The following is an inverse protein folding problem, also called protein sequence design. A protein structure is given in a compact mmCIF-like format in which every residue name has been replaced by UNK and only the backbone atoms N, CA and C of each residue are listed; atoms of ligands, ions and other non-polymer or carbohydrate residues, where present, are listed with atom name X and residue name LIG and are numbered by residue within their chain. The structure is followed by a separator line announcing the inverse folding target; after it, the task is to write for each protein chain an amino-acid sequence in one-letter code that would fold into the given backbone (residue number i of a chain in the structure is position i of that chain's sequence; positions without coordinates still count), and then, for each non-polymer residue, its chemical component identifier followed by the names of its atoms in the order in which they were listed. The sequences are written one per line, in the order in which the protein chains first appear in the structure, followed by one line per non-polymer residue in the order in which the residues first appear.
data_IF_968401227141
#
_entry.id   IF_968401227141
#
_cell.length_a   1.000
_cell.length_b   1.000
_cell.length_c   1.000
_cell.angle_alpha   90.00
_cell.angle_beta   90.00
_cell.angle_gamma   90.00
#
_symmetry.space_group_name_H-M   'P 1'
#
loop_
_entity.id
_entity.type
_entity.pdbx_description
1 polymer ?
#
# COMPACT_ATOMS: atom_id res chain seq x y z
N UNK A 1 -10.40 2.36 18.32
CA UNK A 1 -9.55 2.06 17.10
C UNK A 1 -8.76 3.65 16.65
N UNK A 2 -7.15 3.77 16.81
CA UNK A 2 -6.51 4.76 16.06
C UNK A 2 -6.90 4.86 14.61
N UNK A 3 -6.87 5.77 14.11
CA UNK A 3 -6.67 6.16 12.48
C UNK A 3 -5.61 6.91 12.18
N UNK A 4 -5.07 8.07 12.96
CA UNK A 4 -4.02 8.37 12.86
C UNK A 4 -3.81 9.37 14.31
N UNK A 5 -2.20 9.94 14.41
CA UNK A 5 -2.10 10.00 15.49
C UNK A 5 -1.25 11.51 15.41
N UNK A 6 -1.96 12.45 15.78
CA UNK A 6 -1.31 13.66 15.59
C UNK A 6 -0.54 14.57 16.38
N UNK A 7 0.72 15.16 16.66
CA UNK A 7 0.97 15.72 17.82
C UNK A 7 2.74 15.74 17.70
N UNK A 8 3.03 16.59 18.82
CA UNK A 8 4.70 16.82 18.25
C UNK A 8 5.60 15.47 18.26
N UNK A 9 6.30 15.52 17.13
CA UNK A 9 7.57 14.52 17.14
C UNK A 9 8.56 14.56 18.61
N UNK A 10 7.99 13.43 19.41
CA UNK A 10 9.11 13.52 21.00
C UNK A 10 10.41 13.03 20.30
N UNK A 11 10.19 11.78 19.98
CA UNK A 11 11.63 11.22 19.60
C UNK A 11 11.23 10.67 17.80
N UNK A 12 12.52 10.46 17.49
CA UNK A 12 12.58 9.64 15.84
C UNK A 12 13.99 8.68 15.94
N UNK A 13 13.37 7.58 16.14
CA UNK A 13 14.47 6.44 15.96
C UNK A 13 14.25 5.63 14.52
N UNK A 14 15.36 5.08 13.64
CA UNK A 14 15.12 4.07 12.23
C UNK A 14 13.76 3.07 12.73
N UNK A 15 13.66 2.68 13.68
CA UNK A 15 12.27 1.65 14.03
C UNK A 15 11.23 2.03 14.23
N UNK A 16 11.31 3.47 15.15
CA UNK A 16 9.93 3.75 15.53
C UNK A 16 10.19 5.00 15.91
N UNK A 17 9.07 5.95 15.95
CA UNK A 17 8.82 7.15 16.11
C UNK A 17 8.24 7.42 17.69
N UNK A 18 7.99 8.60 18.54
CA UNK A 18 7.16 8.78 19.63
C UNK A 18 6.53 10.33 19.29
N UNK A 19 5.17 9.92 19.23
CA UNK A 19 4.49 11.16 19.12
C UNK A 19 3.76 11.83 20.57
N UNK A 20 4.02 12.97 20.79
CA UNK A 20 3.21 13.41 22.12
C UNK A 20 2.26 14.30 21.30
N UNK A 21 1.36 13.68 22.16
CA UNK A 21 -0.50 13.85 21.76
C UNK A 21 -0.83 14.16 23.07
N UNK A 22 -1.41 15.91 23.08
CA UNK A 22 -1.92 16.09 24.37
C UNK A 22 -0.83 15.66 25.81
N UNK A 23 0.30 15.65 25.83
CA UNK A 23 0.81 14.89 27.17
C UNK A 23 1.48 13.35 27.30
N UNK A 24 0.57 12.79 26.25
CA UNK A 24 1.02 11.43 26.66
C UNK A 24 2.13 10.82 25.24
N UNK A 25 3.29 10.12 25.29
CA UNK A 25 3.80 9.86 24.10
C UNK A 25 3.50 8.31 23.75
N UNK A 26 3.03 8.41 22.26
CA UNK A 26 2.69 7.50 21.84
C UNK A 26 3.79 6.89 20.47
N UNK A 27 4.02 5.80 21.40
CA UNK A 27 5.27 4.90 20.25
C UNK A 27 4.87 4.16 18.94
N UNK A 28 5.56 3.99 18.09
CA UNK A 28 4.69 3.91 16.87
C UNK A 28 6.14 3.03 16.36
N UNK A 29 5.97 1.74 15.80
CA UNK A 29 6.96 1.40 14.82
C UNK A 29 6.61 1.66 13.63
N UNK A 30 7.64 1.89 12.68
CA UNK A 30 7.89 2.85 11.43
C UNK A 30 8.67 1.75 10.24
N UNK A 31 8.05 1.95 9.56
CA UNK A 31 9.02 1.56 8.13
C UNK A 31 10.19 2.57 7.76
N UNK A 32 11.72 2.17 7.33
CA UNK A 32 12.69 3.09 7.05
C UNK A 32 11.98 4.12 5.91
N UNK A 33 10.80 3.68 5.48
CA UNK A 33 10.14 4.98 4.31
C UNK A 33 9.55 6.05 5.05
N UNK A 34 8.76 5.62 5.77
CA UNK A 34 8.11 6.44 6.80
C UNK A 34 9.22 7.02 7.56
N UNK A 35 10.22 6.64 7.90
CA UNK A 35 11.86 7.50 8.71
C UNK A 35 12.22 8.49 7.89
N UNK A 36 12.56 8.03 6.51
CA UNK A 36 12.89 9.67 5.65
C UNK A 36 12.11 10.53 5.29
N UNK A 37 10.52 10.55 5.68
CA UNK A 37 9.76 11.40 5.09
C UNK A 37 9.30 11.87 6.14
N UNK A 38 10.06 11.67 7.66
CA UNK A 38 10.00 12.19 8.88
C UNK A 38 10.97 13.69 8.81
N UNK A 39 10.16 14.96 9.81
CA UNK A 39 11.37 16.09 9.70
C UNK A 39 12.64 15.89 10.27
N UNK A 40 13.30 16.08 10.11
CA UNK A 40 14.43 15.83 10.96
C UNK A 40 14.53 16.49 12.30
N UNK A 41 15.01 15.71 14.04
CA UNK A 41 14.85 16.02 14.79
C UNK A 41 16.04 16.62 15.58
N UNK A 42 16.32 18.00 15.68
CA UNK A 42 16.97 18.79 15.43
C UNK A 42 17.26 19.15 17.30
N UNK A 43 16.05 19.75 17.79
CA UNK A 43 16.44 19.99 19.58
C UNK A 43 14.81 19.47 20.19
N UNK A 44 15.05 19.37 21.83
CA UNK A 44 13.69 19.48 22.59
C UNK A 44 13.11 20.46 22.32
N UNK A 45 13.50 21.68 21.71
CA UNK A 45 12.68 23.29 21.80
C UNK A 45 12.13 23.18 20.15
N UNK A 46 12.49 22.42 19.38
CA UNK A 46 12.05 22.29 17.84
C UNK A 46 11.46 21.45 17.66
N UNK A 47 10.27 20.68 18.04
CA UNK A 47 9.52 19.51 18.09
C UNK A 47 8.84 19.34 17.09
N UNK A 48 8.51 19.23 15.95
CA UNK A 48 8.13 19.41 14.64
C UNK A 48 6.37 18.47 14.84
N UNK A 49 4.67 19.65 14.40
CA UNK A 49 4.10 18.79 14.65
C UNK A 49 4.33 17.82 13.16
N UNK A 50 3.83 16.07 13.94
CA UNK A 50 3.27 15.23 12.67
C UNK A 50 2.30 14.49 12.66
N UNK A 51 1.63 13.85 11.47
CA UNK A 51 0.91 13.25 11.51
C UNK A 51 1.23 11.64 10.95
N UNK A 52 0.87 10.85 11.70
CA UNK A 52 1.35 9.30 10.98
C UNK A 52 0.31 8.58 11.09
N UNK A 53 -0.60 7.96 10.14
CA UNK A 53 -1.73 7.21 10.46
C UNK A 53 -1.10 6.06 11.21
N UNK A 54 -2.44 5.33 11.34
CA UNK A 54 -2.20 4.10 12.71
C UNK A 54 -2.89 2.68 12.22
N UNK A 55 -1.47 1.86 12.80
CA UNK A 55 -2.52 0.29 12.64
C UNK A 55 -2.48 0.03 13.98
N UNK A 56 -3.20 -0.68 15.16
CA UNK A 56 -3.36 -0.87 16.00
C UNK A 56 -3.28 -2.36 16.15
N UNK A 57 -2.30 -3.48 16.68
CA UNK A 57 -2.21 -4.95 16.74
C UNK A 57 -2.66 -4.93 18.25
N UNK A 58 -3.49 -5.75 18.52
CA UNK A 58 -3.41 -6.28 20.01
C UNK A 58 -3.55 -7.36 19.55
N UNK A 59 -2.43 -8.34 20.74
CA UNK A 59 -2.26 -9.51 20.73
C UNK A 59 -2.74 -10.12 22.71
N UNK A 60 -2.56 -11.44 22.71
CA UNK A 60 -2.67 -11.64 24.10
C UNK A 60 -1.74 -11.32 24.83
N UNK A 61 -0.12 -10.37 24.55
CA UNK A 61 0.94 -10.57 24.91
C UNK A 61 1.35 -8.94 24.66
N UNK A 62 0.25 -8.00 24.16
CA UNK A 62 0.01 -6.38 24.36
C UNK A 62 -0.75 -6.02 23.13
N UNK A 63 -0.58 -4.57 23.24
CA UNK A 63 -1.10 -3.60 21.98
C UNK A 63 0.21 -2.79 21.81
N UNK A 64 0.42 -3.34 20.09
CA UNK A 64 1.89 -2.50 19.10
C UNK A 64 0.97 -1.73 18.35
N UNK A 65 1.57 -0.31 18.42
CA UNK A 65 1.24 0.78 17.14
C UNK A 65 2.16 0.86 16.32
N UNK A 66 1.18 0.79 14.75
CA UNK A 66 2.22 0.89 13.81
C UNK A 66 1.77 2.30 13.00
N UNK A 67 3.29 2.93 12.98
CA UNK A 67 3.06 4.20 12.09
C UNK A 67 3.31 4.79 10.56
N UNK A 68 2.50 5.28 9.64
CA UNK A 68 2.48 5.36 8.74
C UNK A 68 2.72 6.92 7.57
N UNK A 69 3.59 7.11 7.50
CA UNK A 69 3.56 8.66 6.81
C UNK A 69 2.46 8.97 5.80
N UNK A 70 1.85 7.85 4.86
CA UNK A 70 0.67 8.08 4.31
C UNK A 70 -0.32 7.04 3.96
N UNK A 71 -1.52 7.29 3.82
CA UNK A 71 -2.50 6.34 3.66
C UNK A 71 -1.85 4.97 2.18
N UNK A 72 -1.47 5.05 1.45
CA UNK A 72 -0.77 4.47 1.18
C UNK A 72 -0.51 3.40 1.70
N UNK A 73 0.80 3.53 2.29
CA UNK A 73 1.90 2.86 2.88
C UNK A 73 1.03 1.97 3.61
N UNK A 74 -0.09 2.71 4.44
CA UNK A 74 -1.21 2.21 5.37
C UNK A 74 -1.77 1.06 5.02
N UNK A 75 -2.36 0.92 3.63
CA UNK A 75 -3.56 0.51 3.27
C UNK A 75 -2.14 -0.97 2.65
N UNK A 76 -1.16 -0.57 1.64
CA UNK A 76 0.01 -1.31 1.30
C UNK A 76 -0.04 -2.54 2.76
N UNK A 77 0.50 -1.52 4.11
CA UNK A 77 0.56 -2.79 5.19
C UNK A 77 -0.59 -3.56 5.59
N UNK A 78 -1.89 -2.92 5.50
CA UNK A 78 -2.87 -4.11 5.59
C UNK A 78 -2.97 -4.47 4.67
N UNK A 79 -3.06 -4.82 3.09
CA UNK A 79 -3.06 -5.82 2.41
C UNK A 79 -1.90 -6.67 2.64
N UNK A 80 -0.65 -7.02 2.63
CA UNK A 80 0.19 -7.66 3.15
C UNK A 80 -0.03 -8.48 4.93
N UNK A 81 -0.70 -7.97 5.73
CA UNK A 81 -1.05 -7.99 6.50
C UNK A 81 -1.85 -9.70 6.45
N UNK A 82 -2.65 -9.31 5.43
CA UNK A 82 -4.08 -10.49 5.06
C UNK A 82 -3.89 -11.79 4.60
N UNK A 83 -1.90 -11.99 4.11
CA UNK A 83 -1.42 -12.83 3.94
C UNK A 83 -0.85 -13.56 4.94
N UNK A 84 -1.35 -14.99 4.30
CA UNK A 84 -0.80 -16.17 5.53
C UNK A 84 0.31 -16.00 5.79
N UNK A 85 0.91 -16.19 6.72
CA UNK A 85 2.30 -15.95 7.37
C UNK A 85 3.05 -14.96 7.51
N UNK A 86 2.16 -13.53 7.11
CA UNK A 86 2.90 -12.59 6.98
C UNK A 86 2.44 -11.66 8.38
N UNK A 87 3.25 -11.84 9.05
CA UNK A 87 2.94 -10.46 10.32
C UNK A 87 3.39 -9.26 10.24
N UNK A 88 2.51 -8.39 11.06
CA UNK A 88 2.69 -7.27 10.77
C UNK A 88 4.76 -6.67 11.27
N UNK A 89 5.57 -7.13 11.50
CA UNK A 89 6.77 -6.87 11.56
C UNK A 89 7.55 -7.02 10.11
N UNK A 90 7.22 -8.23 9.55
CA UNK A 90 7.30 -8.95 8.34
C UNK A 90 6.75 -7.90 7.31
N UNK A 91 5.90 -6.97 7.65
CA UNK A 91 5.02 -6.11 6.61
C UNK A 91 5.67 -5.09 6.42
N UNK A 92 6.11 -4.57 7.91
CA UNK A 92 7.32 -3.36 7.84
C UNK A 92 8.41 -3.31 7.60
N UNK A 93 9.11 -4.87 7.70
CA UNK A 93 10.53 -4.97 7.10
C UNK A 93 10.51 -5.22 5.32
N UNK A 94 9.22 -5.31 4.87
CA UNK A 94 8.58 -5.32 3.54
C UNK A 94 8.79 -4.07 2.61
N UNK A 95 7.92 -3.21 3.69
CA UNK A 95 7.88 -1.90 3.17
C UNK A 95 8.96 -0.66 3.78
N UNK A 96 9.97 -1.05 4.17
CA UNK A 96 11.14 -0.48 4.96
C UNK A 96 12.00 -0.78 3.10
N UNK A 97 12.06 -2.15 2.94
CA UNK A 97 12.30 -2.60 1.78
C UNK A 97 11.95 -1.50 -0.46
N UNK A 98 10.63 -1.60 0.04
CA UNK A 98 9.88 -1.30 -1.36
C UNK A 98 9.25 -0.25 -0.46
N UNK A 99 8.85 0.51 -1.48
CA UNK A 99 7.46 1.62 -1.30
C UNK A 99 6.28 1.08 -1.94
N UNK A 100 5.25 1.03 -1.45
CA UNK A 100 4.04 0.89 -2.05
C UNK A 100 3.82 0.80 -3.60
N UNK A 101 4.27 1.91 -3.86
CA UNK A 101 4.44 1.49 -5.13
C UNK A 101 5.33 0.32 -6.37
N UNK A 102 6.24 0.34 -5.60
CA UNK A 102 7.30 -0.66 -5.93
C UNK A 102 6.99 -2.06 -5.57
N UNK A 103 6.22 -2.33 -3.99
CA UNK A 103 5.49 -3.45 -3.93
C UNK A 103 4.74 -3.80 -4.84
N UNK A 104 4.05 -3.13 -5.14
CA UNK A 104 2.61 -3.12 -6.31
C UNK A 104 3.22 -3.51 -7.59
N UNK A 105 4.42 -3.28 -8.46
CA UNK A 105 5.34 -3.65 -9.37
C UNK A 105 5.58 -4.62 -9.22
N UNK A 106 5.86 -5.27 -8.15
CA UNK A 106 6.91 -6.54 -7.65
C UNK A 106 5.93 -7.72 -7.53
N UNK A 107 4.52 -7.26 -7.28
CA UNK A 107 3.54 -7.86 -7.29
C UNK A 107 3.30 -8.67 -8.96
N UNK A 108 3.16 -7.54 -9.84
CA UNK A 108 1.80 -7.52 -11.35
C UNK A 108 2.94 -8.16 -11.99
N UNK A 109 4.86 -7.98 -11.76
CA UNK A 109 5.49 -8.63 -12.30
C UNK A 109 5.87 -10.38 -11.99
N UNK A 110 5.36 -10.57 -11.08
CA UNK A 110 5.99 -12.03 -10.38
C UNK A 110 7.13 -11.76 -9.91
N UNK A 111 7.78 -10.84 -9.24
CA UNK A 111 9.23 -10.41 -8.80
C UNK A 111 9.11 -11.11 -7.72
N UNK A 112 9.79 -11.94 -7.24
CA UNK A 112 9.33 -12.86 -6.06
C UNK A 112 10.83 -12.26 -5.16
N UNK A 113 11.99 -12.06 -5.71
CA UNK A 113 13.23 -12.14 -6.11
C UNK A 113 13.55 -11.01 -4.94
N UNK A 114 12.08 -9.95 -5.58
CA UNK A 114 13.01 -8.80 -4.85
C UNK A 114 12.01 -8.64 -3.50
N UNK A 115 10.77 -9.19 -3.26
CA UNK A 115 10.15 -8.77 -2.15
C UNK A 115 11.05 -9.92 -1.35
N UNK A 116 11.76 -11.06 -1.55
CA UNK A 116 12.37 -12.53 -0.45
C UNK A 116 13.60 -11.63 0.21
N UNK A 117 14.07 -10.14 -0.66
CA UNK A 117 15.29 -9.73 0.11
C UNK A 117 14.98 -8.57 1.74
N UNK A 118 13.36 -8.87 1.86
CA UNK A 118 13.04 -8.48 3.13
C UNK A 118 13.52 -9.03 4.30
N UNK A 119 13.87 -8.19 5.01
CA UNK A 119 14.30 -9.38 6.73
C UNK A 119 13.12 -10.28 6.89
N UNK A 120 13.47 -11.49 7.29
CA UNK A 120 12.35 -11.77 7.77
C UNK A 120 11.24 -12.49 6.60
N UNK A 121 11.79 -12.34 5.53
CA UNK A 121 10.96 -13.04 3.98
C UNK A 121 11.40 -14.13 3.43
N UNK A 122 11.10 -15.35 3.62
CA UNK A 122 11.85 -16.43 2.84
C UNK A 122 11.03 -16.14 1.28
N UNK A 123 11.26 -17.02 0.34
CA UNK A 123 11.27 -17.43 -0.68
C UNK A 123 9.88 -18.35 -0.92
N UNK A 124 9.81 -18.90 0.00
CA UNK A 124 8.19 -19.56 0.14
C UNK A 124 7.07 -18.47 0.37
N UNK A 125 7.53 -17.06 1.65
CA UNK A 125 6.72 -16.44 2.16
C UNK A 125 6.48 -15.58 1.08
N UNK A 126 7.61 -15.17 0.18
CA UNK A 126 7.35 -13.75 -0.91
C UNK A 126 6.82 -14.43 -2.33
N UNK A 127 6.66 -15.91 -2.32
CA UNK A 127 5.95 -16.37 -3.77
C UNK A 127 4.34 -16.85 -3.00
N UNK A 128 4.19 -16.69 -1.87
CA UNK A 128 2.62 -16.81 -1.65
C UNK A 128 2.53 -15.24 -1.55
N UNK A 129 2.53 -14.27 -0.78
CA UNK A 129 2.54 -12.93 -1.20
C UNK A 129 2.42 -12.29 -2.55
N UNK A 130 3.06 -12.59 -3.64
CA UNK A 130 2.91 -12.30 -4.56
C UNK A 130 1.60 -12.85 -5.30
N UNK A 131 1.13 -14.44 -4.88
CA UNK A 131 0.70 -15.09 -5.48
C UNK A 131 -1.43 -14.92 -4.60
N UNK A 132 -1.20 -14.25 -3.44
CA UNK A 132 -2.33 -14.17 -2.68
C UNK A 132 -2.71 -12.52 -3.05
N UNK A 133 -2.08 -11.89 -3.03
CA UNK A 133 -2.04 -10.50 -3.49
C UNK A 133 -2.34 -10.32 -4.65
N UNK A 134 -1.87 -10.68 -5.95
CA UNK A 134 -2.20 -10.95 -7.43
C UNK A 134 -3.45 -11.26 -7.62
N UNK A 135 -4.43 -12.37 -6.98
CA UNK A 135 -5.80 -12.75 -6.41
C UNK A 135 -6.49 -12.20 -5.72
N UNK A 136 -6.41 -11.34 -5.41
CA UNK A 136 -7.16 -10.37 -4.49
C UNK A 136 -7.33 -9.19 -5.28
N UNK A 137 -6.08 -8.63 -6.22
CA UNK A 137 -6.30 -7.58 -7.09
C UNK A 137 -7.38 -8.21 -8.37
N UNK A 138 -7.07 -9.42 -8.58
CA UNK A 138 -8.28 -10.31 -10.09
C UNK A 138 -9.33 -10.22 -9.57
N UNK A 139 -9.67 -10.12 -8.25
CA UNK A 139 -11.31 -10.57 -7.52
C UNK A 139 -11.98 -9.03 -7.46
N UNK A 140 -11.27 -8.34 -6.95
CA UNK A 140 -11.73 -6.79 -6.71
C UNK A 140 -12.13 -6.37 -8.39
N UNK A 141 -11.01 -6.47 -9.47
CA UNK A 141 -11.89 -6.38 -10.77
C UNK A 141 -13.03 -6.86 -11.12
N UNK A 142 -13.47 -8.20 -10.94
CA UNK A 142 -14.46 -8.94 -10.99
C UNK A 142 -15.06 -8.75 -10.15
N UNK A 143 -15.34 -7.99 -9.00
CA UNK A 143 -16.67 -7.16 -8.50
C UNK A 143 -17.14 -6.10 -8.61
N UNK A 144 -16.52 -5.15 -9.18
CA UNK A 144 -16.71 -3.83 -9.53
C UNK A 144 -17.78 -4.08 -11.04
N UNK A 145 -17.48 -5.58 -11.57
CA UNK A 145 -18.89 -5.69 -12.60
C UNK A 145 -19.87 -5.78 -12.65
N UNK A 146 -20.19 -6.42 -10.95
CA UNK A 146 -21.76 -6.74 -10.95
C UNK A 146 -22.51 -5.83 -9.97
N UNK A 147 -21.93 -4.44 -9.88
CA UNK A 147 -22.74 -3.36 -8.74
C UNK A 147 -23.37 -2.31 -9.31
N UNK A 148 -23.20 -1.89 -10.80
CA UNK A 148 -23.42 -1.28 -12.02
C UNK A 148 -24.86 -1.98 -12.90
N UNK A 149 -25.41 -2.46 -12.02
CA UNK A 149 -26.81 -3.04 -12.80
C UNK A 149 -28.51 -1.99 -12.55
N UNK A 150 -28.05 -0.64 -12.14
CA UNK A 150 -29.33 -0.15 -12.68
C UNK A 150 -29.25 1.27 -12.85
N UNK A 151 -28.68 1.59 -14.06
CA UNK A 151 -29.48 2.25 -15.11
C UNK A 151 -29.42 2.35 -16.46
N UNK A 152 -30.53 1.27 -16.98
CA UNK A 152 -30.80 1.58 -18.17
C UNK A 152 -29.77 0.99 -19.50
N UNK A 153 -30.06 -0.38 -19.85
CA UNK A 153 -30.03 -0.69 -21.56
C UNK A 153 -28.76 -0.19 -22.60
N UNK A 154 -27.44 -0.29 -22.53
CA UNK A 154 -26.71 -0.37 -23.70
C UNK A 154 -25.97 -1.34 -24.13
N UNK A 155 -26.04 -2.36 -24.94
CA UNK A 155 -25.60 -3.51 -25.60
C UNK A 155 -24.50 -4.27 -24.90
N UNK A 156 -23.81 -5.07 -25.28
CA UNK A 156 -22.69 -5.89 -25.45
C UNK A 156 -22.12 -5.49 -26.08
N UNK A 157 -20.75 -4.72 -25.74
CA UNK A 157 -19.57 -4.52 -26.39
C UNK A 157 -18.70 -5.28 -25.52
N UNK A 158 -18.23 -6.75 -25.66
CA UNK A 158 -16.92 -6.64 -25.35
C UNK A 158 -15.46 -6.37 -25.79
N UNK A 159 -14.86 -5.59 -25.07
CA UNK A 159 -13.40 -5.14 -25.50
C UNK A 159 -12.14 -4.49 -25.05
N UNK A 160 -12.43 -3.24 -25.24
CA UNK A 160 -11.78 -2.39 -24.22
C UNK A 160 -12.21 -1.47 -23.55
N UNK A 161 -12.90 -1.28 -22.94
CA UNK A 161 -14.09 -0.68 -21.96
C UNK A 161 -13.75 -1.46 -20.47
N UNK A 162 -13.92 -2.24 -20.17
CA UNK A 162 -13.76 -3.57 -19.69
C UNK A 162 -12.77 -3.76 -18.82
N UNK A 163 -11.33 -3.88 -19.85
CA UNK A 163 -9.95 -3.85 -19.69
C UNK A 163 -9.45 -2.50 -18.14
N UNK A 164 -10.04 -1.79 -19.14
CA UNK A 164 -9.61 -0.32 -18.54
C UNK A 164 -10.59 0.33 -17.37
N UNK A 165 -11.33 -0.03 -17.56
CA UNK A 165 -11.94 -0.21 -15.42
C UNK A 165 -11.49 -1.09 -14.77
N UNK A 166 -10.93 -2.21 -15.23
CA UNK A 166 -10.25 -3.32 -14.52
C UNK A 166 -9.25 -2.57 -14.01
N UNK A 167 -8.00 -2.41 -14.48
CA UNK A 167 -7.11 -1.76 -14.53
C UNK A 167 -6.75 -0.28 -14.21
N UNK A 168 -7.84 0.38 -13.84
CA UNK A 168 -8.11 1.55 -12.83
C UNK A 168 -9.06 0.77 -10.96
N UNK A 169 -9.92 0.51 -11.47
CA UNK A 169 -9.78 -0.55 -10.07
C UNK A 169 -8.78 -1.25 -9.42
N UNK A 170 -7.61 -1.82 -9.93
CA UNK A 170 -6.69 -2.54 -9.34
C UNK A 170 -5.77 -1.46 -8.84
N UNK A 171 -5.24 -0.35 -9.86
CA UNK A 171 -4.46 0.77 -9.53
C UNK A 171 -5.05 1.88 -7.92
N UNK A 172 -6.64 1.56 -8.02
CA UNK A 172 -7.11 1.99 -6.81
C UNK A 172 -6.36 1.48 -5.79
N UNK A 173 -6.92 0.03 -5.66
CA UNK A 173 -6.58 -0.95 -4.54
C UNK A 173 -5.01 -1.09 -4.27
N UNK A 174 -4.30 -0.77 -5.29
CA UNK A 174 -2.70 -0.35 -5.11
C UNK A 174 -2.34 0.94 -4.52
N UNK A 175 -3.19 1.75 -3.82
CA UNK A 175 -3.54 3.18 -3.21
C UNK A 175 -2.94 4.26 -4.34
N UNK A 176 -3.22 4.28 -5.63
CA UNK A 176 -3.78 5.57 -6.55
C UNK A 176 -4.95 6.19 -6.42
N UNK A 177 -5.43 7.44 -6.90
CA UNK A 177 -6.18 7.95 -6.86
C UNK A 177 -6.57 7.45 -7.87
N UNK A 178 -8.02 7.32 -8.25
CA UNK A 178 -8.77 7.00 -9.31
C UNK A 178 -8.30 8.17 -10.21
N UNK A 179 -8.32 9.36 -9.95
CA UNK A 179 -8.19 10.21 -11.15
C UNK A 179 -6.54 9.89 -11.59
N UNK A 180 -5.83 9.29 -10.94
CA UNK A 180 -4.39 9.21 -11.28
C UNK A 180 -4.47 8.12 -11.97
N UNK A 181 -4.94 7.25 -11.84
CA UNK A 181 -5.69 5.80 -12.43
C UNK A 181 -5.49 6.27 -13.74
N UNK A 182 -6.76 6.92 -14.15
CA UNK A 182 -7.85 7.23 -15.29
C UNK A 182 -6.92 8.19 -16.31
N UNK A 183 -6.01 9.14 -15.56
CA UNK A 183 -5.01 9.98 -16.75
C UNK A 183 -3.99 9.45 -16.92
N UNK A 184 -3.41 8.36 -16.28
CA UNK A 184 -2.41 7.19 -16.93
C UNK A 184 -2.58 6.46 -18.06
N UNK A 185 -3.80 5.84 -17.65
CA UNK A 185 -4.23 4.58 -18.30
C UNK A 185 -4.96 5.48 -19.90
N UNK A 186 -5.44 6.75 -19.93
CA UNK A 186 -6.04 7.11 -21.15
C UNK A 186 -4.45 7.57 -21.80
N UNK A 187 -3.34 7.75 -21.69
CA UNK A 187 -1.98 7.87 -22.14
C UNK A 187 -1.25 6.21 -22.99
N UNK A 188 -2.02 5.53 -22.77
CA UNK A 188 -1.52 4.08 -22.94
C UNK A 188 -2.71 3.74 -24.56
N UNK A 189 -2.08 2.93 -24.99
CA UNK A 189 -2.56 1.95 -26.06
C UNK A 189 -3.21 0.72 -25.56
N UNK A 190 -4.00 0.51 -25.11
CA UNK A 190 -4.10 -0.88 -24.63
C UNK A 190 -5.55 -1.83 -25.32
N UNK A 191 -5.45 -1.45 -27.04
CA UNK A 191 -5.86 -2.15 -27.86
C UNK A 191 -5.72 -3.34 -27.95
N UNK A 192 -4.09 -3.75 -27.80
CA UNK A 192 -3.26 -5.06 -27.70
C UNK A 192 -3.15 -5.89 -26.26
N UNK A 193 -3.66 -4.58 -25.52
CA UNK A 193 -2.70 -5.30 -24.30
C UNK A 193 -3.98 -6.22 -23.36
N UNK A 194 -3.37 -7.09 -22.34
CA UNK A 194 -4.01 -7.57 -21.78
C UNK A 194 -4.16 -6.85 -20.46
N UNK A 195 -5.12 -6.76 -19.20
CA UNK A 195 -4.95 -6.63 -17.98
C UNK A 195 -3.75 -5.64 -17.06
N UNK A 196 -3.19 -7.17 -17.22
CA UNK A 196 -2.23 -7.26 -16.32
C UNK A 196 -0.82 -6.32 -16.87
N UNK A 197 -0.75 -6.18 -18.19
CA UNK A 197 -0.01 -5.26 -19.00
C UNK A 197 -0.46 -3.48 -19.08
N UNK A 198 -1.42 -3.93 -18.92
CA UNK A 198 -2.15 -2.28 -18.59
C UNK A 198 -1.44 -1.62 -17.37
N UNK A 199 -2.19 -2.22 -16.22
CA UNK A 199 -1.41 -2.08 -14.92
C UNK A 199 0.08 -2.29 -14.68
N UNK A 200 0.84 -3.07 -15.70
CA UNK A 200 2.62 -2.74 -15.43
C UNK A 200 2.86 -1.32 -15.94
N UNK A 201 2.38 -1.01 -16.95
CA UNK A 201 2.66 0.10 -17.81
C UNK A 201 2.01 1.52 -17.09
N UNK A 202 1.29 1.01 -16.82
CA UNK A 202 0.68 2.13 -16.00
C UNK A 202 1.56 2.72 -14.52
N UNK A 203 1.38 1.48 -13.91
CA UNK A 203 2.52 1.93 -13.17
C UNK A 203 3.89 2.39 -13.32
N UNK A 204 4.45 1.67 -14.31
CA UNK A 204 6.01 2.82 -14.78
C UNK A 204 5.81 3.93 -15.10
N UNK A 205 5.05 4.42 -15.31
CA UNK A 205 4.55 5.97 -15.93
C UNK A 205 4.31 6.88 -14.76
N UNK A 206 3.71 6.37 -13.74
CA UNK A 206 3.02 6.70 -12.42
C UNK A 206 4.30 6.66 -11.11
N UNK A 207 5.31 5.81 -11.66
CA UNK A 207 6.75 6.09 -10.95
C UNK A 207 7.72 7.15 -11.17
N UNK A 208 7.23 7.80 -12.55
CA UNK A 208 8.49 8.78 -13.07
C UNK A 208 8.22 9.79 -12.40
#
# INVERSE_FOLDING_TARGET
MFYYIRGKLAHLDPAYAVIDAGGVGYKLTISASTHSQMPPHRSVSERPEVTLYSYMAVREDGIELFGFATEEELDSFKLLITVSGVGPKAAISILSLLSPQKLALAICTDDKKTISKANGIGPKTAARIVLELKDKLKKVTAFDGEDILDAGDIGVSGGSADKRSDAISALTVLGYTRGEAESVIRKIDISALEVDDIIKEALKRLMR
#
